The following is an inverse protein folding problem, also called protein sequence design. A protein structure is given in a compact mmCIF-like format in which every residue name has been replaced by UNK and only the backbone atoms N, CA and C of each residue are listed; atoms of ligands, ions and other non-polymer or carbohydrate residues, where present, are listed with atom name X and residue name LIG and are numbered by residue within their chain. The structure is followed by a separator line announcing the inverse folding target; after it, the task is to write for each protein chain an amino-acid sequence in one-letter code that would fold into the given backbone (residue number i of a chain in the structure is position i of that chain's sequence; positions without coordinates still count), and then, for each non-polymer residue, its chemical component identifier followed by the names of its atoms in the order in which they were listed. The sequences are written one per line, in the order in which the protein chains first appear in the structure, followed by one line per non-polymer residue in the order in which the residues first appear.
data_IF_468657464182
#
_entry.id   IF_468657464182
#
_cell.length_a   1.000
_cell.length_b   1.000
_cell.length_c   1.000
_cell.angle_alpha   90.00
_cell.angle_beta   90.00
_cell.angle_gamma   90.00
#
_symmetry.space_group_name_H-M   'P 1'
#
loop_
_entity.id
_entity.type
_entity.pdbx_description
1 polymer ?
#
# COMPACT_ATOMS: atom_id res chain seq x y z
N UNK A 1 53.23 -21.19 -32.68
CA UNK A 1 53.39 -20.20 -31.32
C UNK A 1 52.57 -20.61 -30.42
N UNK A 2 52.86 -21.48 -29.64
CA UNK A 2 53.49 -21.83 -28.53
C UNK A 2 53.32 -23.01 -27.63
N UNK A 3 53.80 -23.92 -27.74
CA UNK A 3 53.37 -25.55 -26.72
C UNK A 3 54.77 -25.00 -25.38
N UNK A 4 54.41 -24.52 -24.48
CA UNK A 4 54.97 -24.82 -23.46
C UNK A 4 54.20 -26.27 -22.75
N UNK A 5 56.02 -27.31 -22.81
CA UNK A 5 55.81 -28.54 -21.88
C UNK A 5 55.70 -27.90 -20.32
N UNK A 6 55.23 -28.23 -19.37
CA UNK A 6 55.91 -28.17 -18.25
C UNK A 6 56.21 -29.62 -17.39
N UNK A 7 57.37 -30.20 -18.17
CA UNK A 7 56.85 -31.75 -17.17
C UNK A 7 57.83 -31.39 -15.88
N UNK A 8 56.90 -31.79 -14.93
CA UNK A 8 58.27 -32.58 -13.57
C UNK A 8 58.50 -31.78 -12.83
N UNK A 9 58.58 -31.56 -11.26
CA UNK A 9 59.13 -31.94 -10.43
C UNK A 9 58.14 -32.91 -9.09
N UNK A 10 58.19 -34.32 -9.19
CA UNK A 10 58.09 -35.04 -7.92
C UNK A 10 59.12 -34.79 -7.06
N UNK A 11 58.99 -34.53 -5.92
CA UNK A 11 59.70 -35.49 -4.92
C UNK A 11 59.25 -34.78 -3.64
N UNK A 12 58.81 -35.76 -2.98
CA UNK A 12 58.34 -36.20 -1.06
C UNK A 12 57.28 -35.77 -0.46
N UNK A 13 56.19 -36.75 -0.71
CA UNK A 13 56.21 -37.85 0.65
C UNK A 13 55.03 -38.58 0.24
N UNK A 14 54.93 -40.19 -0.19
CA UNK A 14 54.22 -41.15 -0.58
C UNK A 14 53.61 -41.46 0.40
N UNK A 15 54.13 -41.15 1.86
CA UNK A 15 54.18 -41.90 2.91
C UNK A 15 53.08 -41.09 4.45
N UNK A 16 51.73 -40.73 3.97
CA UNK A 16 50.56 -40.98 4.93
C UNK A 16 49.28 -40.70 3.97
N UNK A 17 49.15 -41.75 3.36
CA UNK A 17 48.18 -42.49 3.04
C UNK A 17 47.81 -43.41 4.42
N UNK A 18 46.98 -42.70 5.31
CA UNK A 18 46.69 -43.04 6.56
C UNK A 18 45.09 -43.93 5.82
N UNK A 19 45.31 -45.28 5.16
CA UNK A 19 44.04 -45.76 4.50
C UNK A 19 43.17 -46.29 5.54
N UNK A 20 42.47 -45.69 6.06
CA UNK A 20 41.27 -45.79 6.94
C UNK A 20 41.09 -47.02 6.66
N UNK A 21 40.55 -47.85 8.11
CA UNK A 21 40.36 -49.12 8.00
C UNK A 21 38.86 -49.29 7.67
N UNK A 22 38.29 -49.62 7.21
CA UNK A 22 37.17 -49.66 6.26
C UNK A 22 35.74 -49.60 7.65
N UNK A 23 35.86 -50.23 8.37
CA UNK A 23 34.98 -49.36 9.57
C UNK A 23 35.15 -47.93 9.66
N UNK A 24 36.08 -47.26 9.90
CA UNK A 24 36.73 -45.82 10.15
C UNK A 24 35.77 -44.85 9.34
N UNK A 25 36.19 -45.51 7.89
CA UNK A 25 35.51 -44.64 6.28
C UNK A 25 33.97 -45.25 6.57
N UNK A 26 33.27 -46.00 6.68
CA UNK A 26 31.93 -46.19 6.64
C UNK A 26 31.57 -45.60 7.52
N UNK A 27 31.89 -45.52 9.43
CA UNK A 27 31.59 -44.42 10.22
C UNK A 27 31.81 -42.75 9.72
N UNK A 28 32.72 -42.49 9.24
CA UNK A 28 32.79 -41.09 8.39
C UNK A 28 31.18 -40.94 7.49
N UNK A 29 31.42 -42.14 6.71
CA UNK A 29 30.11 -41.87 5.83
C UNK A 29 28.84 -41.15 6.21
N UNK A 30 28.23 -42.25 7.32
CA UNK A 30 27.38 -42.45 7.97
C UNK A 30 27.55 -41.08 8.76
N UNK A 31 28.02 -40.09 9.31
CA UNK A 31 28.13 -39.27 10.05
C UNK A 31 28.01 -37.74 8.90
N UNK A 32 28.73 -37.81 8.04
CA UNK A 32 28.74 -36.87 7.16
C UNK A 32 26.89 -37.13 6.29
N UNK A 33 26.52 -38.07 5.60
CA UNK A 33 25.10 -38.04 5.11
C UNK A 33 24.22 -37.94 6.69
N UNK A 34 24.22 -38.18 7.49
CA UNK A 34 23.45 -37.55 8.79
C UNK A 34 23.55 -35.90 9.16
N UNK A 35 25.07 -35.32 8.91
CA UNK A 35 24.76 -33.97 8.30
C UNK A 35 24.10 -33.35 7.38
N UNK A 36 24.79 -34.07 6.04
CA UNK A 36 23.98 -33.81 5.37
C UNK A 36 22.58 -33.65 4.77
N UNK A 37 21.98 -34.71 5.34
CA UNK A 37 20.40 -35.05 5.98
C UNK A 37 19.82 -33.54 6.73
N UNK A 38 20.77 -33.16 7.74
CA UNK A 38 20.17 -32.36 8.82
C UNK A 38 20.18 -31.16 8.18
N UNK A 39 21.48 -30.66 7.47
CA UNK A 39 21.64 -29.29 6.62
C UNK A 39 20.06 -29.35 5.55
N UNK A 40 19.52 -30.38 5.00
CA UNK A 40 18.71 -30.33 3.84
C UNK A 40 17.27 -30.01 4.67
N UNK A 41 17.14 -30.31 5.83
CA UNK A 41 16.04 -30.35 6.80
C UNK A 41 15.72 -28.58 7.20
N UNK A 42 17.39 -28.18 7.20
CA UNK A 42 17.79 -26.89 8.39
C UNK A 42 17.08 -26.09 6.81
N UNK A 43 17.47 -26.22 5.40
CA UNK A 43 17.20 -25.37 4.15
C UNK A 43 15.66 -25.98 4.04
N UNK A 44 15.04 -26.58 3.80
CA UNK A 44 13.57 -26.67 3.52
C UNK A 44 12.87 -25.37 4.64
N UNK A 45 13.46 -25.57 5.61
CA UNK A 45 12.85 -24.82 6.59
C UNK A 45 12.71 -23.38 6.80
N UNK A 46 13.98 -23.18 6.36
CA UNK A 46 14.65 -21.88 6.03
C UNK A 46 13.72 -21.07 4.68
N UNK A 47 13.41 -22.09 3.85
CA UNK A 47 12.86 -21.53 2.41
C UNK A 47 11.33 -21.47 3.13
N UNK A 48 10.86 -22.62 3.89
CA UNK A 48 9.23 -22.62 4.11
C UNK A 48 8.98 -21.08 4.97
N UNK A 49 10.15 -20.50 5.98
CA UNK A 49 9.99 -19.55 6.57
C UNK A 49 9.86 -17.97 5.85
N UNK A 50 10.98 -18.04 5.04
CA UNK A 50 10.98 -17.48 3.75
C UNK A 50 9.71 -16.81 2.72
N UNK A 51 9.09 -18.32 2.52
CA UNK A 51 7.55 -18.58 2.02
C UNK A 51 6.78 -17.62 2.12
N UNK A 52 7.16 -17.92 3.81
CA UNK A 52 5.72 -17.16 4.30
C UNK A 52 5.77 -16.01 4.71
N UNK A 53 6.92 -15.54 4.95
CA UNK A 53 7.38 -14.09 4.53
C UNK A 53 6.90 -13.35 3.71
N UNK A 54 7.03 -14.08 2.32
CA UNK A 54 6.51 -13.55 0.90
C UNK A 54 5.22 -13.07 1.33
N UNK A 55 4.78 -14.18 1.50
CA UNK A 55 2.84 -14.29 1.53
C UNK A 55 2.58 -13.41 2.33
N UNK A 56 3.01 -12.91 3.56
CA UNK A 56 2.64 -12.10 4.89
C UNK A 56 2.71 -10.47 4.08
N UNK A 57 4.34 -10.19 3.07
CA UNK A 57 4.69 -9.22 2.68
C UNK A 57 3.30 -8.83 1.60
N UNK A 58 3.19 -9.98 0.76
CA UNK A 58 1.79 -9.24 -0.24
C UNK A 58 0.67 -9.12 0.24
N UNK A 59 0.57 -9.46 1.21
CA UNK A 59 -1.27 -9.03 1.44
C UNK A 59 -1.16 -8.07 2.19
N UNK A 60 0.44 -7.45 2.91
CA UNK A 60 0.12 -6.36 3.77
C UNK A 60 0.27 -5.29 2.66
N UNK A 61 1.31 -5.11 1.37
CA UNK A 61 1.06 -4.62 0.28
C UNK A 61 -0.35 -4.59 -0.48
N UNK A 62 -1.20 -5.65 -0.30
CA UNK A 62 -2.65 -5.19 -1.05
C UNK A 62 -3.37 -4.45 0.17
N UNK A 63 -3.50 -4.41 1.24
CA UNK A 63 -4.05 -3.49 2.32
C UNK A 63 -3.81 -2.06 2.19
N UNK A 64 -2.30 -1.88 2.01
CA UNK A 64 -1.87 -0.69 2.13
C UNK A 64 -2.39 0.40 0.57
N UNK A 65 -2.33 -0.66 -0.74
CA UNK A 65 -3.05 -0.12 -2.15
C UNK A 65 -4.44 0.12 -1.81
N UNK A 66 -5.25 -0.46 -1.23
CA UNK A 66 -6.69 -0.81 -0.73
C UNK A 66 -6.89 0.99 0.06
N UNK A 67 -5.88 1.33 1.27
CA UNK A 67 -5.93 2.47 2.03
C UNK A 67 -5.86 3.63 0.87
N UNK A 68 -4.64 3.52 0.34
CA UNK A 68 -4.32 4.43 -1.04
C UNK A 68 -5.64 4.92 -2.19
N UNK A 69 -6.34 3.69 -2.50
CA UNK A 69 -7.03 3.84 -3.15
C UNK A 69 -8.12 4.50 -2.59
N UNK A 70 -8.21 4.85 -1.49
CA UNK A 70 -9.77 5.17 -0.33
C UNK A 70 -9.01 6.27 -0.23
N UNK A 71 -8.26 7.04 -0.36
CA UNK A 71 -7.49 8.05 0.24
C UNK A 71 -7.84 9.14 -1.45
N UNK A 72 -7.27 8.54 -2.40
CA UNK A 72 -7.86 9.31 -3.92
C UNK A 72 -9.06 9.03 -4.19
N UNK A 73 -9.99 8.58 -4.06
CA UNK A 73 -11.41 8.70 -4.27
C UNK A 73 -12.25 9.81 -3.17
N UNK A 74 -11.72 9.97 -1.80
CA UNK A 74 -12.19 10.90 -1.00
C UNK A 74 -11.54 12.03 -1.45
N UNK A 75 -9.95 12.40 -2.06
CA UNK A 75 -9.46 13.57 -2.84
C UNK A 75 -10.38 14.19 -3.53
N UNK A 76 -10.93 13.13 -4.96
CA UNK A 76 -11.85 13.90 -6.14
C UNK A 76 -12.87 14.03 -5.20
N UNK A 77 -13.59 13.94 -4.19
CA UNK A 77 -14.79 14.19 -3.95
C UNK A 77 -15.13 14.87 -2.78
N UNK A 78 -13.95 15.85 -2.39
CA UNK A 78 -13.51 16.87 -1.66
C UNK A 78 -13.31 18.06 -2.67
N UNK A 79 -12.62 17.59 -3.89
CA UNK A 79 -12.49 18.76 -4.95
C UNK A 79 -13.60 18.80 -5.90
N UNK A 80 -14.56 18.03 -5.77
CA UNK A 80 -15.78 18.15 -6.32
C UNK A 80 -16.72 19.00 -5.51
N UNK A 81 -16.28 19.08 -4.42
CA UNK A 81 -17.23 19.58 -3.29
C UNK A 81 -16.66 21.40 -3.22
N UNK A 82 -15.04 21.74 -3.31
CA UNK A 82 -14.85 23.00 -3.00
C UNK A 82 -15.16 23.68 -4.61
N UNK A 83 -15.47 23.08 -5.89
CA UNK A 83 -15.67 23.52 -7.27
C UNK A 83 -17.34 23.64 -7.23
N UNK A 84 -18.52 23.58 -6.28
CA UNK A 84 -19.69 23.29 -6.27
C UNK A 84 -19.76 24.56 -4.99
N UNK A 85 -18.98 24.78 -3.97
CA UNK A 85 -18.79 25.93 -2.90
C UNK A 85 -18.17 27.30 -3.84
N UNK A 86 -17.16 27.53 -4.64
CA UNK A 86 -16.75 28.03 -5.55
C UNK A 86 -17.52 28.75 -6.30
N UNK A 87 -18.55 27.69 -6.75
CA UNK A 87 -19.85 28.36 -7.45
C UNK A 87 -20.52 28.83 -7.36
N UNK A 88 -21.09 28.27 -5.82
CA UNK A 88 -22.30 29.10 -5.08
C UNK A 88 -21.75 30.69 -4.69
N UNK A 89 -20.23 30.78 -3.81
CA UNK A 89 -19.80 31.93 -3.61
C UNK A 89 -19.99 32.84 -5.26
N UNK A 90 -19.56 32.93 -5.93
CA UNK A 90 -20.00 33.33 -7.39
C UNK A 90 -21.40 33.94 -7.42
N UNK A 91 -22.44 32.80 -7.04
CA UNK A 91 -23.49 33.42 -7.49
C UNK A 91 -23.93 34.61 -6.12
N UNK A 92 -23.47 33.85 -4.91
CA UNK A 92 -23.40 35.17 -3.77
C UNK A 92 -23.07 36.40 -4.32
N UNK A 93 -21.83 36.57 -4.85
CA UNK A 93 -21.44 37.79 -5.34
C UNK A 93 -22.19 38.41 -6.51
N UNK A 94 -22.64 38.04 -7.27
CA UNK A 94 -23.20 38.19 -8.39
C UNK A 94 -25.25 39.04 -8.05
N UNK A 95 -25.82 37.89 -6.96
CA UNK A 95 -26.75 38.56 -6.24
C UNK A 95 -26.44 39.67 -5.32
N UNK A 96 -25.47 39.60 -4.27
CA UNK A 96 -25.44 40.88 -3.71
C UNK A 96 -24.90 42.54 -4.69
N UNK A 97 -24.26 42.51 -5.70
CA UNK A 97 -23.93 42.88 -7.26
C UNK A 97 -25.28 43.47 -7.53
N UNK A 98 -26.32 42.80 -7.97
CA UNK A 98 -27.60 42.89 -8.23
C UNK A 98 -28.61 43.82 -7.59
N UNK A 99 -28.47 43.24 -6.61
CA UNK A 99 -29.59 43.85 -5.39
C UNK A 99 -28.86 45.31 -5.00
N UNK A 100 -27.61 45.53 -4.87
CA UNK A 100 -26.85 47.02 -4.71
C UNK A 100 -27.09 48.00 -5.96
N UNK A 101 -26.99 47.31 -6.98
CA UNK A 101 -27.58 48.27 -8.35
C UNK A 101 -28.64 48.45 -8.69
N UNK A 102 -30.06 47.97 -7.69
CA UNK A 102 -31.26 48.14 -8.47
C UNK A 102 -32.00 48.65 -7.46
N UNK A 103 -32.20 49.64 -6.53
CA UNK A 103 -32.62 50.27 -5.58
C UNK A 103 -34.09 50.93 -5.17
N UNK A 104 -34.57 50.80 -7.12
CA UNK A 104 -35.72 52.00 -6.85
C UNK A 104 -36.53 51.10 -8.23
N UNK A 105 -36.33 49.84 -8.92
CA UNK A 105 -37.20 49.28 -10.25
C UNK A 105 -38.14 47.94 -10.31
N UNK A 106 -37.67 46.66 -9.71
CA UNK A 106 -38.53 45.39 -9.58
C UNK A 106 -38.26 44.95 -8.41
N UNK A 107 -39.16 44.73 -7.74
CA UNK A 107 -39.99 43.92 -6.45
C UNK A 107 -39.46 42.89 -7.12
N UNK A 108 -40.14 42.10 -7.83
CA UNK A 108 -40.83 41.22 -8.41
C UNK A 108 -39.62 40.26 -8.78
N UNK A 109 -38.60 40.74 -9.76
CA UNK A 109 -37.77 40.19 -10.05
C UNK A 109 -36.48 39.84 -9.02
N UNK A 110 -36.53 40.38 -7.54
CA UNK A 110 -36.01 40.33 -6.41
C UNK A 110 -36.43 38.90 -5.88
N UNK A 111 -37.92 39.02 -5.69
CA UNK A 111 -38.44 37.90 -4.60
C UNK A 111 -37.96 36.53 -5.90
N UNK A 112 -38.14 36.52 -7.29
CA UNK A 112 -37.66 35.30 -7.75
C UNK A 112 -36.18 34.59 -7.49
N UNK A 113 -35.61 36.10 -7.62
CA UNK A 113 -34.14 35.44 -7.09
C UNK A 113 -33.84 35.10 -6.12
N UNK A 114 -34.56 35.89 -4.89
CA UNK A 114 -34.43 35.54 -3.03
C UNK A 114 -34.58 34.03 -3.27
N UNK A 115 -35.63 33.62 -3.62
CA UNK A 115 -36.04 31.99 -3.61
C UNK A 115 -35.14 31.13 -4.28
N UNK A 116 -34.79 31.62 -5.61
CA UNK A 116 -33.90 30.81 -6.16
C UNK A 116 -32.30 30.56 -5.48
N UNK A 117 -31.58 31.86 -4.71
CA UNK A 117 -31.05 31.26 -4.27
C UNK A 117 -31.01 31.04 -2.88
N UNK A 118 -32.55 31.47 -1.97
CA UNK A 118 -32.43 30.30 -0.89
C UNK A 118 -32.47 28.68 -1.50
N UNK A 119 -32.68 28.05 -1.82
CA UNK A 119 -33.23 27.03 -2.59
C UNK A 119 -31.79 26.32 -2.91
N UNK A 120 -30.98 26.97 -3.59
CA UNK A 120 -28.99 26.97 -4.29
C UNK A 120 -28.65 26.77 -2.43
N UNK A 121 -29.13 27.38 -1.57
CA UNK A 121 -28.15 27.78 -0.27
C UNK A 121 -28.62 26.37 0.64
N UNK A 122 -29.96 26.04 0.47
CA UNK A 122 -30.33 24.77 1.02
C UNK A 122 -29.94 23.53 0.55
N UNK A 123 -29.59 23.61 -0.63
CA UNK A 123 -29.05 22.37 -1.32
C UNK A 123 -27.79 22.66 -1.03
N UNK A 124 -26.55 23.68 -0.96
CA UNK A 124 -25.66 23.18 -1.04
C UNK A 124 -25.51 22.77 0.72
N UNK A 125 -26.14 23.19 2.03
CA UNK A 125 -26.59 22.89 2.82
C UNK A 125 -26.59 21.40 3.66
N UNK A 126 -27.68 20.99 2.29
CA UNK A 126 -27.74 19.35 2.64
C UNK A 126 -26.54 18.67 1.85
N UNK A 127 -25.92 19.07 1.08
CA UNK A 127 -24.97 18.38 0.40
C UNK A 127 -23.56 18.45 1.86
N UNK A 128 -23.36 19.62 2.42
CA UNK A 128 -22.23 19.48 3.55
C UNK A 128 -23.24 18.40 4.77
N UNK A 129 -23.81 18.76 4.95
CA UNK A 129 -24.82 17.48 5.89
C UNK A 129 -24.24 16.03 5.54
N UNK A 130 -24.48 15.87 4.40
CA UNK A 130 -24.35 14.42 4.19
C UNK A 130 -22.29 14.23 4.00
N UNK A 131 -21.84 15.35 3.90
CA UNK A 131 -20.08 15.42 3.57
C UNK A 131 -19.56 14.22 5.32
N UNK A 132 -20.14 15.56 5.96
CA UNK A 132 -19.99 14.94 7.81
C UNK A 132 -20.09 13.51 8.07
N UNK A 133 -21.05 13.21 7.42
CA UNK A 133 -21.82 11.69 7.95
C UNK A 133 -21.02 10.78 6.73
N UNK A 134 -20.25 10.95 5.58
CA UNK A 134 -19.49 10.57 4.78
C UNK A 134 -18.01 10.64 5.04
N UNK A 135 -17.99 11.61 5.59
CA UNK A 135 -16.55 11.54 6.94
C UNK A 135 -16.46 10.75 7.98
N UNK A 136 -17.61 10.39 8.77
CA UNK A 136 -17.52 9.55 10.23
C UNK A 136 -17.70 8.10 9.47
N UNK A 137 -18.24 7.85 8.32
CA UNK A 137 -18.35 6.30 7.29
C UNK A 137 -16.47 6.05 6.92
N UNK A 138 -16.27 7.37 6.11
CA UNK A 138 -14.77 6.78 5.69
C UNK A 138 -13.91 6.65 6.69
N UNK A 139 -13.75 7.64 7.61
CA UNK A 139 -12.75 6.86 8.60
C UNK A 139 -13.21 6.02 9.54
N UNK A 140 -14.32 5.47 9.69
CA UNK A 140 -14.58 3.94 10.19
C UNK A 140 -14.46 2.90 9.35
N UNK A 141 -14.24 3.08 8.01
CA UNK A 141 -13.75 1.74 6.97
C UNK A 141 -11.85 1.94 7.13
N UNK A 142 -11.36 3.41 7.01
CA UNK A 142 -10.20 3.35 7.14
C UNK A 142 -9.40 2.77 8.52
N UNK A 143 -10.27 3.22 9.54
CA UNK A 143 -10.09 2.32 11.18
C UNK A 143 -10.26 1.02 10.59
N UNK A 144 -11.31 0.22 10.34
CA UNK A 144 -11.35 -1.31 9.89
C UNK A 144 -10.26 -1.73 9.27
N UNK A 145 -9.62 -1.53 7.96
CA UNK A 145 -8.90 -1.90 7.30
C UNK A 145 -7.48 -1.82 7.99
N UNK A 146 -7.00 -0.88 8.85
CA UNK A 146 -5.72 -0.23 9.63
C UNK A 146 -6.17 -1.74 10.70
N UNK A 147 -6.90 -2.01 11.31
CA UNK A 147 -7.25 -2.97 11.99
C UNK A 147 -6.85 -4.13 11.40
N UNK A 148 -7.67 -4.81 10.78
CA UNK A 148 -7.16 -5.63 10.12
C UNK A 148 -5.78 -6.47 9.55
N UNK A 149 -4.87 -4.76 8.97
CA UNK A 149 -3.71 -4.56 8.68
C UNK A 149 -3.26 -4.84 10.64
N UNK A 150 -2.96 -4.59 11.42
CA UNK A 150 -2.40 -4.92 12.88
C UNK A 150 -2.83 -6.12 12.58
N UNK A 151 -4.14 -7.17 12.97
CA UNK A 151 -4.05 -8.09 13.42
C UNK A 151 -3.21 -9.42 12.51
N UNK A 152 -2.63 -8.84 10.88
CA UNK A 152 -1.77 -9.44 10.15
C UNK A 152 -0.60 -9.55 10.24
N UNK A 153 0.06 -8.68 11.49
CA UNK A 153 1.28 -8.94 11.80
C UNK A 153 1.56 -9.87 12.75
#
# INVERSE_FOLDING_TARGET
MSTKQISQLSNGNPENHTTLKPDALANKITIAHKEHLKVQREHYEWLNKARKGQVKSRRMLALLARIESMILDRDARIASLMARVEAHEAQIRWHDEAVSSDEIAHQSHLDAVHIRYRTEHAAVHEIFSHFEEDEEQFNAQIEDVVQALLRSL
#
